data_IF_578980825064
#
_entry.id   IF_578980825064
#
_cell.length_a   1.000
_cell.length_b   1.000
_cell.length_c   1.000
_cell.angle_alpha   90.00
_cell.angle_beta   90.00
_cell.angle_gamma   90.00
#
_symmetry.space_group_name_H-M   'P 1'
#
loop_
_entity.id
_entity.type
_entity.pdbx_description
1 polymer ?
#
# COMPACT_ATOMS: atom_id res chain seq x y z
N UNK A 1 23.26 -4.89 -14.71
CA UNK A 1 21.91 -5.06 -14.80
C UNK A 1 21.03 -5.75 -13.95
N UNK A 2 20.12 -6.30 -13.82
CA UNK A 2 19.47 -6.51 -12.54
C UNK A 2 19.78 -8.49 -12.79
N UNK A 3 20.06 -8.31 -14.04
CA UNK A 3 20.59 -9.98 -14.53
C UNK A 3 21.88 -10.24 -14.35
N UNK A 4 22.87 -8.98 -14.00
CA UNK A 4 24.35 -9.14 -13.60
C UNK A 4 24.38 -8.90 -12.56
N UNK A 5 23.59 -8.21 -12.10
CA UNK A 5 23.71 -8.16 -10.02
C UNK A 5 23.19 -9.27 -9.35
N UNK A 6 22.42 -10.35 -10.20
CA UNK A 6 21.50 -11.44 -9.88
C UNK A 6 21.91 -12.52 -10.98
N UNK A 7 22.68 -13.55 -10.81
CA UNK A 7 23.08 -14.86 -11.14
C UNK A 7 22.28 -15.67 -11.14
N UNK A 8 21.35 -15.74 -10.19
CA UNK A 8 20.48 -16.77 -9.86
C UNK A 8 18.94 -16.37 -9.81
N UNK A 9 18.74 -15.64 -10.76
CA UNK A 9 17.11 -15.01 -11.19
C UNK A 9 16.91 -15.80 -12.51
N UNK A 10 15.28 -16.31 -11.91
CA UNK A 10 14.58 -17.07 -12.83
C UNK A 10 13.04 -16.19 -12.90
N UNK A 11 12.44 -16.62 -13.84
CA UNK A 11 11.09 -16.18 -13.90
C UNK A 11 9.86 -17.54 -13.52
N UNK A 12 8.75 -16.62 -12.56
CA UNK A 12 7.92 -17.71 -12.75
C UNK A 12 6.74 -16.92 -12.99
N UNK A 13 5.76 -18.14 -13.93
CA UNK A 13 4.82 -17.44 -14.51
C UNK A 13 3.66 -18.40 -14.99
N UNK A 14 2.89 -17.68 -15.02
CA UNK A 14 1.29 -18.87 -15.26
C UNK A 14 1.32 -18.56 -17.05
N UNK A 15 1.47 -17.69 -17.74
CA UNK A 15 1.49 -17.59 -19.03
C UNK A 15 3.23 -17.00 -19.93
N UNK A 16 3.12 -17.82 -21.32
CA UNK A 16 4.22 -17.81 -21.85
C UNK A 16 5.02 -16.22 -22.06
N UNK A 17 6.17 -16.16 -21.51
CA UNK A 17 6.99 -15.43 -21.38
C UNK A 17 7.87 -15.04 -22.66
N UNK A 18 7.81 -14.30 -23.44
CA UNK A 18 8.44 -14.01 -24.87
C UNK A 18 9.54 -13.60 -25.16
N UNK A 19 9.57 -12.72 -23.97
CA UNK A 19 10.61 -11.08 -23.79
C UNK A 19 11.58 -11.26 -23.05
N UNK A 20 11.69 -12.27 -22.47
CA UNK A 20 12.88 -12.81 -21.06
C UNK A 20 13.45 -13.52 -21.48
N UNK A 21 14.94 -13.70 -21.51
CA UNK A 21 16.34 -14.21 -21.41
C UNK A 21 16.53 -14.94 -20.16
N UNK A 22 15.30 -15.65 -18.95
CA UNK A 22 15.66 -16.17 -18.10
C UNK A 22 15.60 -17.72 -18.12
N UNK A 23 15.66 -18.19 -16.76
CA UNK A 23 15.15 -19.45 -16.67
C UNK A 23 13.76 -19.38 -16.47
N UNK A 24 12.82 -20.60 -16.74
CA UNK A 24 11.63 -19.99 -16.33
C UNK A 24 10.96 -21.13 -15.97
N UNK A 25 10.10 -21.28 -14.48
CA UNK A 25 9.38 -21.95 -14.11
C UNK A 25 8.31 -22.07 -14.34
N UNK A 26 7.28 -22.90 -14.82
CA UNK A 26 5.83 -22.50 -14.68
C UNK A 26 5.04 -22.40 -13.32
N UNK A 27 3.83 -21.67 -13.13
CA UNK A 27 3.13 -21.45 -12.25
C UNK A 27 2.71 -23.04 -11.95
N UNK A 28 2.52 -23.55 -10.84
CA UNK A 28 1.78 -24.89 -10.85
C UNK A 28 0.44 -24.61 -11.23
N UNK A 29 -0.64 -25.52 -11.35
CA UNK A 29 -2.20 -25.54 -11.17
C UNK A 29 -2.23 -25.57 -9.24
N UNK A 30 -3.02 -24.99 -9.15
CA UNK A 30 -3.01 -25.45 -7.69
C UNK A 30 -4.10 -25.88 -7.33
N UNK A 31 -4.20 -27.07 -7.17
CA UNK A 31 -5.61 -27.56 -6.63
C UNK A 31 -5.53 -27.73 -5.05
N UNK A 32 -6.87 -27.81 -4.51
CA UNK A 32 -7.09 -27.61 -3.45
C UNK A 32 -6.51 -28.53 -2.62
N UNK A 33 -5.46 -28.50 -1.54
CA UNK A 33 -4.71 -29.19 -0.89
C UNK A 33 -5.72 -29.72 -0.12
N UNK A 34 -5.53 -31.10 0.16
CA UNK A 34 -6.57 -32.13 1.39
C UNK A 34 -5.86 -31.93 2.56
N UNK A 35 -4.40 -31.96 2.10
CA UNK A 35 -3.30 -31.58 3.11
C UNK A 35 -4.10 -31.40 5.17
N UNK A 36 -3.62 -32.28 6.26
CA UNK A 36 -4.45 -31.77 7.09
C UNK A 36 -3.35 -31.52 8.17
N UNK A 37 -2.20 -30.84 7.55
CA UNK A 37 -1.30 -30.69 8.41
C UNK A 37 -0.30 -29.88 7.48
N UNK A 38 -0.24 -28.25 7.87
CA UNK A 38 0.64 -27.40 7.28
C UNK A 38 1.63 -26.80 8.40
N UNK A 39 2.87 -26.48 7.54
CA UNK A 39 3.65 -26.20 9.10
C UNK A 39 4.10 -24.71 7.95
N UNK A 40 3.72 -23.91 8.98
CA UNK A 40 3.80 -22.23 8.93
C UNK A 40 5.61 -22.13 8.54
N UNK A 41 5.69 -21.54 7.41
CA UNK A 41 7.81 -21.61 7.61
C UNK A 41 8.30 -20.58 8.14
N UNK A 42 8.78 -20.88 9.07
CA UNK A 42 9.71 -19.78 9.63
C UNK A 42 10.74 -18.72 9.09
N UNK A 43 10.38 -17.88 8.58
CA UNK A 43 11.11 -16.45 7.31
C UNK A 43 11.67 -15.74 8.81
N UNK A 44 13.08 -16.04 8.32
CA UNK A 44 13.96 -15.05 8.91
C UNK A 44 14.00 -13.56 8.80
N UNK A 45 13.70 -12.36 9.69
CA UNK A 45 13.46 -10.99 9.18
C UNK A 45 14.29 -10.36 8.25
N UNK A 46 15.78 -10.54 8.65
CA UNK A 46 16.10 -10.15 7.98
C UNK A 46 16.73 -11.10 6.28
N UNK A 47 15.52 -11.75 6.06
CA UNK A 47 15.75 -12.00 4.39
C UNK A 47 14.75 -10.92 3.59
N UNK A 48 15.36 -10.94 2.23
CA UNK A 48 15.29 -9.83 1.61
C UNK A 48 13.44 -10.67 1.06
N UNK A 49 12.34 -10.21 0.70
CA UNK A 49 11.26 -10.30 0.69
C UNK A 49 11.34 -9.79 -1.03
N UNK A 50 11.55 -8.42 -0.86
CA UNK A 50 10.91 -7.56 -2.39
C UNK A 50 12.45 -6.72 -2.47
N UNK A 51 12.68 -6.49 -4.34
CA UNK A 51 13.05 -4.92 -4.42
C UNK A 51 12.23 -4.72 -4.97
N UNK A 52 11.75 -3.27 -4.60
CA UNK A 52 10.97 -2.09 -5.47
C UNK A 52 11.25 -1.62 -5.70
N UNK A 53 11.39 -1.17 -7.26
CA UNK A 53 11.55 0.28 -8.23
C UNK A 53 11.03 1.35 -8.19
N UNK A 54 11.59 2.23 -7.97
CA UNK A 54 11.46 4.04 -8.78
C UNK A 54 12.11 4.21 -9.66
N UNK A 55 11.44 4.98 -10.45
CA UNK A 55 11.75 5.67 -11.76
C UNK A 55 12.58 6.88 -11.38
N UNK A 56 14.22 6.54 -11.37
CA UNK A 56 14.98 7.58 -10.86
C UNK A 56 14.94 8.67 -11.82
N UNK A 57 15.48 9.90 -11.16
CA UNK A 57 15.43 11.12 -11.55
C UNK A 57 16.57 11.42 -12.96
N UNK A 58 17.75 10.54 -13.02
CA UNK A 58 18.73 9.65 -13.44
C UNK A 58 18.18 9.17 -14.67
N UNK A 59 17.35 8.60 -15.08
CA UNK A 59 16.90 7.57 -16.11
C UNK A 59 16.57 6.21 -15.84
N UNK A 60 17.79 6.00 -14.48
CA UNK A 60 17.87 4.47 -13.93
C UNK A 60 17.01 3.98 -13.11
N UNK A 61 15.99 3.09 -13.33
CA UNK A 61 15.77 2.71 -12.10
C UNK A 61 16.47 2.09 -10.66
N UNK A 62 16.24 2.97 -9.68
CA UNK A 62 16.84 2.52 -8.58
C UNK A 62 16.00 1.70 -7.22
N UNK A 63 16.65 0.50 -6.93
CA UNK A 63 16.11 -0.64 -6.27
C UNK A 63 16.14 -0.23 -4.67
N UNK A 64 14.70 -0.50 -4.10
CA UNK A 64 14.33 -0.82 -2.32
C UNK A 64 14.61 -2.01 -2.13
N UNK A 65 15.24 -2.38 -1.28
CA UNK A 65 15.58 -3.36 -0.68
C UNK A 65 14.38 -3.55 0.36
N UNK A 66 13.16 -4.49 0.32
CA UNK A 66 12.20 -4.33 1.41
C UNK A 66 12.81 -6.36 2.29
N UNK A 67 12.87 -6.36 3.43
CA UNK A 67 13.03 -7.09 4.44
C UNK A 67 12.04 -7.98 4.48
N UNK A 68 11.71 -9.02 4.86
CA UNK A 68 10.48 -10.32 5.13
C UNK A 68 9.99 -9.02 6.77
N UNK A 69 11.27 -9.00 7.82
CA UNK A 69 11.01 -8.66 8.61
C UNK A 69 10.07 -7.19 8.66
N UNK A 70 10.44 -6.30 7.71
CA UNK A 70 10.00 -4.83 7.61
C UNK A 70 8.23 -5.16 6.97
N UNK A 71 8.77 -5.51 6.35
CA UNK A 71 7.15 -5.66 5.68
C UNK A 71 5.88 -6.59 6.61
N UNK A 72 6.28 -7.33 6.95
CA UNK A 72 5.08 -8.62 8.06
C UNK A 72 5.01 -7.02 9.17
N UNK A 73 5.65 -6.22 9.59
CA UNK A 73 5.45 -5.10 11.03
C UNK A 73 4.63 -4.11 10.10
N UNK A 74 5.29 -3.67 9.08
CA UNK A 74 3.77 -3.06 8.06
C UNK A 74 2.67 -3.30 7.97
N UNK A 75 2.42 -4.42 8.00
CA UNK A 75 1.21 -5.67 7.85
C UNK A 75 0.53 -5.33 9.02
N UNK A 76 1.40 -5.85 9.61
CA UNK A 76 0.45 -5.76 11.27
C UNK A 76 0.53 -4.43 11.58
N UNK A 77 1.38 -3.43 11.44
CA UNK A 77 0.77 -1.87 12.25
C UNK A 77 -0.38 -1.35 11.24
N UNK A 78 -0.56 -1.94 9.86
CA UNK A 78 -1.77 -1.53 9.53
C UNK A 78 -3.08 -2.72 9.57
N UNK A 79 -2.84 -3.49 10.28
CA UNK A 79 -4.30 -3.88 10.46
C UNK A 79 -4.52 -4.12 11.77
N UNK A 80 -4.49 -3.42 12.60
CA UNK A 80 -4.25 -2.70 14.07
C UNK A 80 -4.80 -1.00 13.39
N UNK A 81 -4.50 -0.48 13.06
CA UNK A 81 -5.01 0.86 12.27
C UNK A 81 -6.48 0.87 11.56
N UNK A 82 -6.78 -0.21 11.06
CA UNK A 82 -7.79 -0.10 10.50
C UNK A 82 -8.74 -1.14 10.89
N UNK A 83 -8.27 -1.76 12.07
CA UNK A 83 -9.08 -2.65 13.41
C UNK A 83 -9.42 -3.88 12.50
N UNK A 84 -8.57 -4.55 11.38
CA UNK A 84 -8.79 -5.61 10.61
C UNK A 84 -8.52 -6.84 12.03
N UNK A 85 -9.86 -7.90 12.25
CA UNK A 85 -9.95 -9.17 13.14
C UNK A 85 -8.76 -9.85 12.07
N UNK A 86 -7.49 -10.31 12.58
CA UNK A 86 -6.95 -11.97 12.06
C UNK A 86 -8.20 -13.13 11.47
N UNK A 87 -7.63 -13.46 10.29
CA UNK A 87 -8.66 -14.78 10.01
C UNK A 87 -10.10 -14.52 10.24
N UNK A 88 -10.55 -13.17 10.06
CA UNK A 88 -12.23 -13.46 9.85
C UNK A 88 -12.70 -13.02 8.67
N UNK A 89 -13.61 -13.28 8.33
CA UNK A 89 -14.57 -13.20 7.04
C UNK A 89 -14.21 -11.95 6.48
N UNK A 90 -13.15 -11.45 6.24
CA UNK A 90 -13.14 -10.15 5.96
C UNK A 90 -11.80 -10.61 4.63
N UNK A 91 -12.69 -9.92 2.93
CA UNK A 91 -11.81 -9.95 1.76
C UNK A 91 -11.11 -8.34 1.67
N UNK A 92 -9.73 -8.40 1.02
CA UNK A 92 -9.36 -7.35 0.81
C UNK A 92 -9.36 -7.31 -0.93
N UNK A 93 -9.72 -6.50 -1.18
CA UNK A 93 -9.62 -5.79 -2.99
C UNK A 93 -9.29 -4.50 -3.25
N UNK A 94 -7.99 -5.09 -4.14
CA UNK A 94 -7.16 -3.80 -4.35
C UNK A 94 -7.34 -3.35 -6.05
N UNK A 95 -7.62 -2.35 -5.68
CA UNK A 95 -7.65 -1.60 -7.22
C UNK A 95 -6.39 -1.43 -7.82
N UNK A 96 -5.22 -1.30 -7.10
CA UNK A 96 -3.55 -1.62 -7.48
C UNK A 96 -3.16 -2.59 -7.40
N UNK A 97 -2.37 -2.73 -8.64
CA UNK A 97 -1.75 -4.25 -8.43
C UNK A 97 -0.63 -4.58 -7.21
N UNK A 98 -0.62 -5.57 -7.22
CA UNK A 98 0.38 -5.80 -6.07
C UNK A 98 1.91 -6.25 -5.84
N UNK A 99 2.63 -5.16 -7.41
CA UNK A 99 3.92 -5.22 -8.35
C UNK A 99 4.02 -3.70 -7.91
N UNK A 100 2.97 -2.67 -7.41
CA UNK A 100 3.17 -0.97 -6.68
C UNK A 100 3.30 -1.49 -5.55
N UNK A 101 4.56 -1.03 -5.44
CA UNK A 101 4.28 -0.93 -3.33
C UNK A 101 3.40 -1.14 -2.54
N UNK A 102 2.29 0.12 -2.65
CA UNK A 102 1.12 0.25 -1.68
C UNK A 102 0.25 -0.94 -2.07
N UNK A 103 -0.11 -1.66 -3.08
CA UNK A 103 -0.62 -2.93 -3.54
C UNK A 103 -0.30 -3.96 -3.07
N UNK A 104 1.68 -4.37 -2.90
CA UNK A 104 2.40 -4.70 -2.22
C UNK A 104 1.96 -4.78 -0.54
N UNK A 105 2.39 -3.91 -0.17
CA UNK A 105 1.79 -3.84 1.70
C UNK A 105 -0.10 -3.53 1.55
N UNK A 106 -0.26 -2.81 1.28
CA UNK A 106 -1.82 -3.07 1.69
C UNK A 106 -2.80 -3.84 1.28
N UNK A 107 -2.21 -4.84 0.43
CA UNK A 107 -3.38 -5.75 -0.06
C UNK A 107 -2.49 -7.31 0.15
N UNK A 108 -1.71 -7.53 -1.03
CA UNK A 108 -0.53 -8.69 -0.43
C UNK A 108 -0.41 -9.22 0.56
N UNK A 109 0.82 -8.60 1.50
CA UNK A 109 1.87 -8.78 2.35
C UNK A 109 0.34 -8.76 3.72
N UNK A 110 -0.50 -7.88 3.70
CA UNK A 110 -1.72 -7.25 4.83
C UNK A 110 -2.58 -8.58 4.60
N UNK A 111 -2.92 -9.28 3.63
CA UNK A 111 -3.65 -10.65 3.67
C UNK A 111 -2.85 -11.64 3.85
N UNK A 112 -1.44 -12.25 4.11
CA UNK A 112 -0.80 -13.24 4.33
C UNK A 112 -0.31 -12.65 5.79
N UNK A 113 0.00 -11.66 6.34
CA UNK A 113 -0.19 -11.54 7.96
C UNK A 113 -1.16 -11.59 8.72
N UNK A 114 -2.04 -11.28 8.15
CA UNK A 114 -3.66 -11.22 8.92
C UNK A 114 -4.53 -13.13 8.44
N UNK A 115 -3.99 -13.49 7.84
CA UNK A 115 -5.16 -14.66 7.06
C UNK A 115 -5.86 -14.35 6.67
N UNK A 116 -6.43 -13.18 6.60
CA UNK A 116 -7.54 -12.76 5.67
C UNK A 116 -8.11 -12.97 4.53
N UNK A 117 -8.70 -12.93 3.73
CA UNK A 117 -8.85 -13.33 2.27
C UNK A 117 -8.35 -12.17 0.90
N UNK A 118 -8.08 -12.63 0.21
CA UNK A 118 -7.41 -11.40 -0.60
C UNK A 118 -8.15 -11.66 -2.03
N UNK A 119 -8.45 -10.87 -2.79
CA UNK A 119 -9.37 -11.10 -3.99
C UNK A 119 -8.04 -10.56 -5.29
N UNK A 120 -7.91 -12.17 -5.83
CA UNK A 120 -6.93 -12.39 -6.93
C UNK A 120 -7.09 -11.41 -7.92
N UNK A 121 -8.13 -10.53 -8.57
CA UNK A 121 -8.49 -9.69 -9.98
C UNK A 121 -8.07 -8.98 -9.68
N UNK A 122 -7.93 -8.02 -10.52
CA UNK A 122 -7.39 -6.72 -11.20
C UNK A 122 -8.65 -5.65 -11.10
N UNK A 123 -9.46 -5.19 -10.19
CA UNK A 123 -10.54 -4.39 -10.79
C UNK A 123 -10.26 -3.07 -10.85
N UNK A 124 -10.65 -2.48 -12.21
CA UNK A 124 -9.97 -1.31 -12.48
C UNK A 124 -10.97 -0.21 -13.01
N UNK A 125 -11.75 -0.70 -13.47
CA UNK A 125 -12.81 0.25 -13.71
C UNK A 125 -14.18 0.19 -12.75
N UNK A 126 -14.88 1.09 -12.57
CA UNK A 126 -16.22 1.11 -11.79
C UNK A 126 -17.42 -0.40 -11.93
N UNK A 127 -17.66 -0.63 -13.07
CA UNK A 127 -18.16 -1.93 -13.12
C UNK A 127 -17.44 -3.13 -12.24
N UNK A 128 -16.24 -2.73 -12.61
CA UNK A 128 -15.12 -3.92 -12.40
C UNK A 128 -15.22 -4.43 -10.37
N UNK A 129 -15.07 -2.96 -10.23
CA UNK A 129 -15.03 -2.84 -8.83
C UNK A 129 -15.93 -3.45 -8.23
N UNK A 130 -17.63 -3.15 -8.74
CA UNK A 130 -19.02 -3.49 -7.97
C UNK A 130 -18.59 -4.34 -8.35
N UNK A 131 -18.64 -5.27 -10.02
CA UNK A 131 -18.62 -6.87 -9.51
C UNK A 131 -17.57 -7.85 -8.56
N UNK A 132 -16.53 -7.14 -8.21
CA UNK A 132 -15.78 -7.98 -7.25
C UNK A 132 -16.34 -7.86 -5.93
N UNK A 133 -16.33 -6.55 -5.41
CA UNK A 133 -17.63 -6.82 -4.40
C UNK A 133 -18.50 -7.73 -4.26
N UNK A 134 -19.68 -7.38 -5.19
CA UNK A 134 -20.34 -8.23 -5.55
C UNK A 134 -20.07 -9.86 -4.99
N UNK A 135 -19.22 -10.08 -5.67
CA UNK A 135 -18.71 -11.78 -5.26
C UNK A 135 -18.84 -12.18 -3.50
N UNK A 136 -18.24 -10.98 -3.33
CA UNK A 136 -18.05 -11.44 -1.50
C UNK A 136 -18.71 -11.17 -0.33
N UNK A 137 -19.08 -12.34 0.01
CA UNK A 137 -20.28 -12.83 1.30
C UNK A 137 -19.53 -12.32 2.25
N UNK A 138 -18.91 -11.66 2.67
CA UNK A 138 -18.18 -11.27 4.16
C UNK A 138 -17.75 -10.02 4.40
N UNK A 139 -17.09 -9.43 5.43
CA UNK A 139 -16.46 -8.12 5.10
C UNK A 139 -15.82 -7.41 3.70
N UNK A 140 -16.06 -6.69 3.52
CA UNK A 140 -15.13 -6.09 1.99
C UNK A 140 -14.20 -4.50 2.48
N UNK A 141 -13.19 -4.84 2.75
CA UNK A 141 -11.53 -3.71 2.43
C UNK A 141 -11.36 -3.03 0.66
N UNK A 142 -11.94 -1.96 0.80
CA UNK A 142 -11.31 -1.47 -0.51
C UNK A 142 -10.23 -0.61 -0.63
N UNK A 143 -9.18 -0.87 -1.04
CA UNK A 143 -7.49 -0.86 -1.31
C UNK A 143 -7.74 -0.07 -2.46
N UNK A 144 -7.82 1.26 -2.57
CA UNK A 144 -7.73 2.48 -4.07
C UNK A 144 -7.06 3.39 -4.33
N UNK A 145 -7.22 4.28 -5.01
CA UNK A 145 -6.72 5.51 -5.24
C UNK A 145 -7.43 6.93 -5.40
N UNK A 146 -7.18 7.74 -5.20
CA UNK A 146 -8.21 9.19 -5.42
C UNK A 146 -8.87 9.25 -6.66
N UNK A 147 -8.07 8.83 -7.84
CA UNK A 147 -9.03 8.65 -9.35
C UNK A 147 -9.93 7.59 -8.98
N UNK A 148 -9.38 5.90 -9.29
CA UNK A 148 -10.78 5.52 -8.88
C UNK A 148 -11.68 5.46 -8.24
N UNK A 149 -11.51 6.19 -6.79
CA UNK A 149 -12.62 6.26 -5.60
C UNK A 149 -13.68 7.44 -6.79
N UNK A 150 -12.93 8.34 -7.09
CA UNK A 150 -13.87 9.23 -8.04
C UNK A 150 -14.45 8.69 -8.91
N UNK A 151 -14.35 7.90 -9.85
CA UNK A 151 -14.70 7.51 -10.61
C UNK A 151 -15.71 6.32 -10.56
N UNK A 152 -15.52 5.51 -9.65
CA UNK A 152 -16.94 4.56 -8.40
C UNK A 152 -17.60 5.71 -7.88
N UNK A 153 -17.56 6.58 -7.34
CA UNK A 153 -18.29 7.39 -7.09
C UNK A 153 -19.33 8.36 -8.00
N UNK A 154 -18.70 8.68 -9.22
CA UNK A 154 -19.23 9.42 -10.36
C UNK A 154 -20.63 9.07 -11.48
N UNK A 155 -20.32 7.00 -10.48
CA UNK A 155 -21.47 6.61 -11.08
C UNK A 155 -22.19 6.72 -9.98
N UNK A 156 -23.88 6.48 -10.87
CA UNK A 156 -25.15 6.53 -9.74
C UNK A 156 -25.13 4.97 -9.18
N UNK A 157 -24.73 3.87 -9.93
CA UNK A 157 -25.05 2.14 -9.54
C UNK A 157 -24.39 2.31 -8.15
N UNK A 158 -25.25 1.24 -7.23
CA UNK A 158 -24.97 0.83 -5.73
C UNK A 158 -23.80 -0.23 -6.15
N UNK A 159 -23.18 0.53 -4.64
CA UNK A 159 -22.14 -0.37 -4.06
C UNK A 159 -22.45 -0.94 -2.98
N UNK A 160 -21.85 -2.14 -2.81
CA UNK A 160 -21.78 -3.15 -2.17
C UNK A 160 -21.76 -2.21 -1.07
N UNK A 161 -22.21 -2.69 0.58
CA UNK A 161 -21.64 -2.73 2.22
C UNK A 161 -19.79 -2.92 2.13
N UNK A 162 -19.27 -1.71 2.38
CA UNK A 162 -17.48 -1.62 2.94
C UNK A 162 -17.69 -1.61 4.43
N UNK A 163 -16.68 -2.17 4.87
CA UNK A 163 -15.99 -2.33 6.47
C UNK A 163 -15.21 -1.07 6.81
N UNK A 164 -14.08 -0.76 5.33
CA UNK A 164 -13.41 0.36 5.47
C UNK A 164 -12.73 0.40 3.67
N UNK A 165 -12.32 1.66 3.56
CA UNK A 165 -11.80 2.10 2.12
C UNK A 165 -9.75 2.75 3.33
N UNK A 166 -9.59 2.33 2.03
CA UNK A 166 -7.95 2.64 1.89
C UNK A 166 -7.45 3.13 0.97
N UNK A 167 -7.11 4.60 1.09
CA UNK A 167 -6.23 5.46 -0.24
C UNK A 167 -5.22 5.73 0.06
N UNK A 168 -4.42 5.63 -1.06
CA UNK A 168 -2.91 6.47 -1.31
C UNK A 168 -2.81 6.51 -2.75
N UNK A 169 -1.13 7.09 -2.34
CA UNK A 169 -0.61 7.22 -4.46
C UNK A 169 -0.32 8.70 -4.86
N UNK A 170 -1.79 9.36 -4.14
CA UNK A 170 -2.37 10.60 -4.75
C UNK A 170 -2.76 11.46 -3.75
N UNK A 171 -2.47 12.71 -3.55
CA UNK A 171 -3.70 13.92 -2.42
C UNK A 171 -4.87 13.23 -2.47
N UNK A 172 -5.41 13.12 -1.09
CA UNK A 172 -6.90 12.89 -1.47
C UNK A 172 -7.81 14.18 -0.66
N UNK A 173 -8.46 14.80 -1.90
CA UNK A 173 -9.45 16.03 -1.37
C UNK A 173 -10.65 15.51 -0.52
N UNK A 174 -10.70 16.93 0.35
CA UNK A 174 -12.04 16.68 1.69
C UNK A 174 -12.89 16.27 1.02
N UNK A 175 -13.31 17.16 -0.29
CA UNK A 175 -14.56 16.92 -0.98
C UNK A 175 -14.87 15.25 -1.34
N UNK A 176 -13.51 14.92 -1.78
CA UNK A 176 -13.57 13.21 -2.38
C UNK A 176 -13.91 12.68 -0.95
N UNK A 177 -13.28 12.88 -0.16
CA UNK A 177 -13.29 12.30 1.48
C UNK A 177 -14.87 12.37 1.90
N UNK A 178 -14.94 13.44 1.95
CA UNK A 178 -16.35 13.44 2.78
C UNK A 178 -17.65 12.92 1.64
N UNK A 179 -17.69 12.58 0.26
CA UNK A 179 -18.46 12.20 -0.78
C UNK A 179 -18.66 10.62 -0.14
N UNK A 180 -17.22 10.48 -0.55
CA UNK A 180 -16.44 8.82 -0.33
C UNK A 180 -17.31 8.11 0.73
N UNK A 181 -16.95 8.67 1.98
CA UNK A 181 -17.51 8.38 3.44
C UNK A 181 -19.39 8.58 3.43
N UNK A 182 -19.59 9.09 2.91
CA UNK A 182 -21.59 9.60 3.05
C UNK A 182 -21.81 8.52 2.06
N UNK A 183 -21.30 8.02 1.27
CA UNK A 183 -22.35 7.55 0.48
C UNK A 183 -22.13 5.78 0.17
N UNK A 184 -20.70 5.49 0.40
CA UNK A 184 -20.22 4.44 1.03
C UNK A 184 -20.32 3.73 2.26
N UNK A 185 -20.71 4.43 3.50
CA UNK A 185 -21.07 4.39 4.77
C UNK A 185 -19.96 3.74 5.69
N UNK A 186 -18.43 3.99 5.20
CA UNK A 186 -17.17 3.35 5.51
C UNK A 186 -16.22 4.25 5.62
N UNK A 187 -15.31 4.50 6.98
CA UNK A 187 -14.08 5.19 7.16
C UNK A 187 -13.70 4.77 6.10
N UNK A 188 -12.56 5.97 5.82
CA UNK A 188 -11.70 6.48 4.38
C UNK A 188 -10.55 6.66 5.46
N UNK A 189 -9.61 5.81 5.45
CA UNK A 189 -7.87 5.91 5.85
C UNK A 189 -6.92 6.52 4.53
N UNK A 190 -6.69 7.43 4.62
CA UNK A 190 -5.58 8.32 3.65
C UNK A 190 -4.10 7.33 4.12
N UNK A 191 -3.11 6.64 3.53
CA UNK A 191 -2.17 6.38 3.88
C UNK A 191 -0.74 7.11 3.16
N UNK A 192 0.07 7.73 3.68
CA UNK A 192 1.29 8.28 3.04
C UNK A 192 2.39 7.39 3.34
N UNK A 193 3.65 7.33 2.38
CA UNK A 193 4.59 6.89 2.41
C UNK A 193 5.65 7.17 0.64
N UNK A 194 6.55 6.40 0.87
CA UNK A 194 7.38 6.64 -0.40
C UNK A 194 8.07 5.27 -0.93
N UNK A 195 8.72 5.30 -1.48
CA UNK A 195 9.05 3.68 -2.38
C UNK A 195 10.30 3.80 -1.06
N UNK A 196 11.36 4.59 -0.53
CA UNK A 196 12.12 4.24 0.23
C UNK A 196 12.05 3.66 1.67
N UNK A 197 10.66 4.42 2.39
CA UNK A 197 10.62 4.02 3.87
C UNK A 197 9.38 2.80 3.65
N UNK A 198 8.46 2.45 2.30
CA UNK A 198 7.15 2.44 2.76
C UNK A 198 6.23 2.65 3.16
N UNK A 199 5.07 2.50 3.86
CA UNK A 199 4.20 3.38 4.48
C UNK A 199 4.77 3.72 5.55
N UNK A 200 4.20 5.20 5.97
CA UNK A 200 4.70 5.85 7.28
C UNK A 200 3.92 6.01 8.26
N UNK A 201 2.39 6.90 7.88
CA UNK A 201 1.21 6.91 8.68
C UNK A 201 0.16 6.86 7.21
N UNK A 202 -1.17 7.01 8.91
CA UNK A 202 -2.23 7.74 8.18
C UNK A 202 -3.18 8.84 8.71
N UNK A 203 -4.10 8.79 8.33
CA UNK A 203 -5.45 9.84 8.42
C UNK A 203 -6.59 10.10 8.18
N UNK A 204 -7.64 9.87 8.88
CA UNK A 204 -8.57 10.42 8.21
C UNK A 204 -9.19 11.14 7.74
N UNK A 205 -9.44 11.91 6.90
CA UNK A 205 -9.32 13.41 6.35
C UNK A 205 -10.22 14.13 6.07
N UNK A 206 -11.69 13.57 6.58
CA UNK A 206 -12.76 13.79 6.84
C UNK A 206 -12.63 14.63 8.88
N UNK A 207 -12.09 13.52 9.76
CA UNK A 207 -11.59 13.71 10.73
C UNK A 207 -10.58 14.81 10.88
N UNK A 208 -9.38 14.65 10.48
CA UNK A 208 -8.03 15.82 11.18
C UNK A 208 -7.31 15.38 9.79
N UNK A 209 -6.54 16.88 9.73
CA UNK A 209 -5.59 16.97 8.47
C UNK A 209 -4.25 16.06 9.25
N UNK A 210 -4.03 15.97 10.63
CA UNK A 210 -3.07 15.36 11.54
C UNK A 210 -2.86 14.21 10.28
N UNK A 211 -1.25 13.62 10.27
CA UNK A 211 -0.81 12.13 9.58
C UNK A 211 -0.39 12.03 11.38
N UNK A 212 -0.72 10.90 11.47
CA UNK A 212 0.12 9.65 12.66
C UNK A 212 0.17 8.66 12.02
N UNK A 213 1.87 8.74 12.43
CA UNK A 213 2.33 7.13 11.92
C UNK A 213 1.71 6.24 12.50
N UNK A 214 2.38 5.20 12.01
CA UNK A 214 2.27 3.80 12.24
C UNK A 214 3.00 3.16 13.28
N UNK A 215 2.83 2.13 14.48
CA UNK A 215 3.15 1.83 15.38
C UNK A 215 4.67 1.93 15.43
N UNK A 216 5.75 2.33 16.38
CA UNK A 216 6.78 2.14 16.07
C UNK A 216 7.58 3.36 15.13
N UNK A 217 6.50 4.07 14.07
CA UNK A 217 7.57 4.90 13.63
C UNK A 217 7.00 5.94 14.30
N UNK A 218 8.47 6.60 13.62
CA UNK A 218 9.07 7.94 14.25
C UNK A 218 9.29 9.13 12.75
N UNK A 219 8.40 10.35 13.31
CA UNK A 219 9.28 11.47 12.02
C UNK A 219 10.16 12.47 12.96
N UNK A 220 10.76 13.10 12.45
CA UNK A 220 11.56 14.31 13.09
C UNK A 220 12.55 15.21 11.95
N UNK A 221 12.61 16.12 12.16
CA UNK A 221 13.15 17.47 11.12
C UNK A 221 14.66 17.13 11.65
N UNK A 222 15.64 17.73 10.83
CA UNK A 222 16.60 17.74 11.21
C UNK A 222 17.50 19.32 10.13
N UNK A 223 17.24 20.26 10.87
CA UNK A 223 17.66 21.63 9.79
C UNK A 223 15.98 21.22 9.42
N UNK A 224 15.90 21.74 7.83
CA UNK A 224 15.10 21.72 6.78
C UNK A 224 15.02 20.20 6.34
N UNK A 225 15.43 19.27 6.55
CA UNK A 225 14.59 17.99 6.33
C UNK A 225 13.92 17.30 6.95
N UNK A 226 13.35 16.56 6.37
CA UNK A 226 12.47 15.41 7.52
C UNK A 226 12.50 14.45 7.15
N UNK A 227 13.03 13.07 8.10
CA UNK A 227 13.24 11.63 8.23
C UNK A 227 12.74 11.06 8.96
N UNK A 228 12.12 9.79 8.52
CA UNK A 228 11.62 8.63 8.85
C UNK A 228 12.14 7.37 9.37
N UNK A 229 11.95 6.44 10.61
CA UNK A 229 12.67 5.70 11.31
C UNK A 229 11.90 4.61 12.10
N UNK A 230 12.55 3.35 12.43
CA UNK A 230 11.84 2.40 13.14
C UNK A 230 10.38 2.05 12.76
N UNK A 231 10.07 1.07 13.81
CA UNK A 231 8.90 0.02 13.10
C UNK A 231 9.09 -0.74 11.88
N UNK A 232 8.36 -0.36 10.60
CA UNK A 232 8.39 -1.27 9.94
C UNK A 232 9.97 0.03 8.48
N UNK A 233 10.30 0.92 9.21
CA UNK A 233 11.02 1.48 8.09
C UNK A 233 12.55 1.23 8.97
N UNK A 234 13.05 0.60 8.41
CA UNK A 234 14.29 -0.19 8.82
C UNK A 234 15.76 0.31 9.02
N UNK A 235 15.91 1.39 7.79
CA UNK A 235 16.59 2.30 7.38
C UNK A 235 15.93 3.64 7.21
N UNK A 236 16.83 4.67 8.10
CA UNK A 236 16.25 5.88 8.12
C UNK A 236 16.03 6.27 6.85
N UNK A 237 15.16 7.14 6.32
CA UNK A 237 14.66 7.68 5.25
C UNK A 237 14.43 9.50 5.38
N UNK A 238 14.53 9.46 4.11
CA UNK A 238 14.21 11.24 4.22
C UNK A 238 13.05 10.91 3.61
N UNK A 239 11.67 11.74 4.02
CA UNK A 239 11.13 12.40 3.12
C UNK A 239 10.84 13.81 2.80
N UNK A 240 10.83 13.76 1.06
CA UNK A 240 10.93 14.78 -0.21
C UNK A 240 9.97 15.61 -0.16
N UNK A 241 8.53 15.18 1.05
CA UNK A 241 7.83 16.16 0.71
C UNK A 241 7.68 17.49 1.62
N UNK A 242 6.75 18.51 1.96
CA UNK A 242 6.85 19.63 3.05
C UNK A 242 6.26 19.19 3.69
N UNK A 243 6.72 19.03 5.07
CA UNK A 243 6.09 18.35 6.03
C UNK A 243 6.83 19.39 7.26
N UNK A 244 5.47 19.37 8.16
CA UNK A 244 5.32 20.40 9.27
C UNK A 244 5.21 19.17 10.71
N UNK A 245 6.60 18.58 11.07
CA UNK A 245 6.43 18.13 12.58
C UNK A 245 6.03 18.64 13.64
N UNK A 246 5.10 18.12 14.11
CA UNK A 246 4.35 18.18 15.34
C UNK A 246 4.66 17.56 16.50
N UNK A 247 4.98 16.39 16.37
CA UNK A 247 5.77 15.56 17.28
C UNK A 247 6.76 14.47 16.46
N UNK A 248 6.96 13.26 17.52
CA UNK A 248 8.06 12.08 17.13
C UNK A 248 6.45 11.23 16.21
N UNK A 249 5.36 10.97 16.65
CA UNK A 249 4.21 10.65 15.90
C UNK A 249 3.34 11.03 15.01
N UNK A 250 3.47 12.66 15.16
CA UNK A 250 1.95 13.32 14.51
C UNK A 250 3.07 14.76 13.67
N UNK A 251 2.39 15.07 12.21
CA UNK A 251 2.88 15.53 11.39
C UNK A 251 1.78 16.39 10.67
N UNK A 252 1.78 17.46 9.58
CA UNK A 252 1.16 17.98 8.44
C UNK A 252 1.77 18.16 7.71
N UNK A 253 0.89 17.16 6.45
CA UNK A 253 1.94 17.48 5.16
C UNK A 253 1.17 18.46 4.19
N UNK A 254 2.03 19.07 3.57
CA UNK A 254 1.34 20.13 2.61
C UNK A 254 1.38 19.65 1.16
N UNK A 255 2.02 18.87 0.73
CA UNK A 255 2.63 18.25 -0.32
C UNK A 255 4.07 18.01 -0.76
N UNK A 256 4.71 17.95 -1.82
CA UNK A 256 5.64 17.74 -2.91
C UNK A 256 6.04 19.24 -2.97
N UNK A 257 7.84 19.37 -2.26
CA UNK A 257 8.34 20.33 -2.90
C UNK A 257 8.53 20.90 -4.39
N UNK A 258 8.57 20.03 -4.92
CA UNK A 258 8.40 20.21 -6.63
C UNK A 258 6.88 20.82 -6.91
N UNK A 259 5.82 20.32 -6.47
CA UNK A 259 4.82 21.22 -6.20
C UNK A 259 4.41 22.51 -5.89
N UNK A 260 5.30 22.83 -4.61
CA UNK A 260 5.21 24.08 -3.95
C UNK A 260 5.92 25.19 -4.85
N UNK A 261 4.69 25.84 -5.61
CA UNK A 261 5.08 27.26 -6.38
C UNK A 261 5.14 28.79 -5.40
N UNK A 262 6.47 28.74 -5.13
CA UNK A 262 6.46 30.44 -4.66
C UNK A 262 5.91 31.19 -5.39
N UNK A 263 4.99 31.68 -4.45
CA UNK A 263 4.34 32.75 -5.24
C UNK A 263 4.48 34.16 -4.09
N UNK A 264 5.10 35.43 -4.60
CA UNK A 264 5.57 36.48 -3.57
C UNK A 264 5.95 36.10 -2.35
N UNK A 265 6.51 35.18 -2.35
CA UNK A 265 7.29 35.05 -0.85
C UNK A 265 6.65 34.38 -0.19
N UNK A 266 5.63 33.64 -0.15
CA UNK A 266 4.51 32.96 0.65
C UNK A 266 4.73 31.67 -0.55
N UNK A 267 4.99 30.19 0.92
CA UNK A 267 5.13 28.76 -0.05
C UNK A 267 3.57 28.43 0.40
N UNK A 268 2.73 28.04 -1.17
CA UNK A 268 1.62 28.13 -0.90
C UNK A 268 1.85 26.40 -1.91
#
# INVERSE_FOLDING_TARGET
SLMEDHPGLYALADSPLTEIALERFDFPELTPATATTFVVPKIPAQQVAAYVFTSGSTGRPTAHVKTWGGVARGAIAQAERFALTPHSATTLIGTVPPQHMYGLESSLILALQTGIAFFGGHPFYPADIRAALSQISGARVLVTTPFHLRALLSDAQPVPELACLVSATAPLPLDLAQLAESKLAAPLYEVYGCTEAGQVATRRTVVDPTWETYRDIRVYARGDEVFTHGGSVEIEARLLDVIDVIDDEHFILHGRTADVINIAGKRT
#
